data_IF_705498928114
#
_entry.id   IF_705498928114
#
_cell.length_a   1.000
_cell.length_b   1.000
_cell.length_c   1.000
_cell.angle_alpha   90.00
_cell.angle_beta   90.00
_cell.angle_gamma   90.00
#
_symmetry.space_group_name_H-M   'P 1'
#
loop_
_entity.id
_entity.type
_entity.pdbx_description
1 polymer ?
#
# COMPACT_ATOMS: atom_id res chain seq x y z
N UNK A 1 -8.18 -7.88 -15.40
CA UNK A 1 -6.99 -8.88 -15.66
C UNK A 1 -6.43 -9.55 -14.70
N UNK A 2 -7.10 -10.61 -14.36
CA UNK A 2 -6.83 -10.95 -13.20
C UNK A 2 -5.35 -11.70 -13.09
N UNK A 3 -4.65 -11.22 -12.35
CA UNK A 3 -3.05 -11.69 -12.50
C UNK A 3 -3.09 -13.35 -12.18
N UNK A 4 -1.63 -13.94 -13.08
CA UNK A 4 -1.63 -15.59 -12.52
C UNK A 4 -1.16 -15.59 -11.58
N UNK A 5 -1.80 -16.94 -11.16
CA UNK A 5 -1.55 -17.99 -9.71
C UNK A 5 -0.27 -17.54 -9.39
N UNK A 6 1.05 -17.35 -9.77
CA UNK A 6 2.21 -17.00 -9.35
C UNK A 6 2.60 -15.60 -9.04
N UNK A 7 1.13 -14.91 -9.01
CA UNK A 7 2.05 -13.26 -8.57
C UNK A 7 0.94 -13.62 -7.22
N UNK A 8 -0.04 -14.16 -7.44
CA UNK A 8 -0.89 -14.00 -5.64
C UNK A 8 0.07 -14.67 -4.79
N UNK A 9 1.00 -15.72 -4.49
CA UNK A 9 2.02 -16.16 -4.11
C UNK A 9 3.11 -15.18 -3.51
N UNK A 10 3.30 -13.99 -4.79
CA UNK A 10 4.26 -12.77 -4.57
C UNK A 10 3.62 -11.92 -3.48
N UNK A 11 2.50 -11.24 -3.62
CA UNK A 11 1.68 -10.36 -3.25
C UNK A 11 1.59 -11.16 -1.51
N UNK A 12 1.02 -12.22 -1.45
CA UNK A 12 1.71 -12.98 -0.02
C UNK A 12 2.47 -12.63 0.60
N UNK A 13 3.93 -12.85 -0.43
CA UNK A 13 5.03 -12.86 0.11
C UNK A 13 5.51 -11.39 0.66
N UNK A 14 4.99 -10.48 -0.15
CA UNK A 14 5.25 -8.50 0.18
C UNK A 14 4.49 -8.47 1.67
N UNK A 15 3.38 -9.24 2.16
CA UNK A 15 2.64 -8.64 3.41
C UNK A 15 3.08 -9.45 4.22
N UNK A 16 4.61 -10.69 4.48
CA UNK A 16 4.87 -11.62 4.65
C UNK A 16 6.39 -10.95 5.41
N UNK A 17 7.16 -10.02 4.08
CA UNK A 17 8.20 -8.98 4.37
C UNK A 17 8.28 -7.93 4.76
N UNK A 18 7.38 -8.08 5.77
CA UNK A 18 7.49 -6.96 6.79
C UNK A 18 7.10 -5.48 6.50
N UNK A 19 6.88 -5.07 5.45
CA UNK A 19 6.44 -3.71 4.50
C UNK A 19 5.37 -3.02 5.51
N UNK A 20 4.83 -4.26 6.44
CA UNK A 20 4.24 -3.27 7.97
C UNK A 20 4.93 -2.79 9.21
N UNK A 21 3.96 -1.82 9.68
CA UNK A 21 4.82 -1.65 10.60
C UNK A 21 5.39 -0.21 10.96
N UNK A 22 5.97 0.70 11.66
CA UNK A 22 6.42 2.32 11.71
C UNK A 22 8.27 2.29 11.73
N UNK A 23 8.95 1.30 11.42
CA UNK A 23 10.07 1.75 10.68
C UNK A 23 10.20 2.46 9.65
N UNK A 24 11.21 3.66 9.51
CA UNK A 24 11.17 4.79 8.75
C UNK A 24 11.83 4.61 7.35
N UNK A 25 11.93 3.70 6.60
CA UNK A 25 12.25 3.15 5.66
C UNK A 25 12.22 1.54 5.91
N UNK A 26 11.31 1.19 5.04
CA UNK A 26 11.54 -0.51 4.61
C UNK A 26 10.90 -1.08 2.89
N UNK A 27 12.54 -2.04 2.61
CA UNK A 27 12.44 -2.24 1.70
C UNK A 27 11.91 -3.86 1.38
N UNK A 28 11.58 -4.32 0.14
CA UNK A 28 11.64 -5.39 -0.24
C UNK A 28 11.72 -6.02 -1.66
N UNK A 29 12.01 -6.80 -1.76
CA UNK A 29 12.56 -7.29 -3.66
C UNK A 29 10.60 -8.04 -3.73
N UNK A 30 10.07 -8.00 -4.96
CA UNK A 30 9.18 -9.17 -5.17
C UNK A 30 9.25 -9.74 -6.55
N UNK A 31 9.11 -11.04 -6.88
CA UNK A 31 9.59 -11.57 -7.96
C UNK A 31 8.49 -11.91 -9.25
N UNK A 32 8.08 -11.05 -9.71
CA UNK A 32 7.07 -11.67 -10.66
C UNK A 32 7.12 -12.13 -12.01
N UNK A 33 7.23 -13.21 -12.37
CA UNK A 33 8.00 -13.70 -13.79
C UNK A 33 8.93 -13.45 -13.49
N UNK A 34 9.61 -13.44 -14.56
CA UNK A 34 11.22 -13.26 -14.69
C UNK A 34 11.72 -12.30 -14.02
N UNK A 35 10.70 -11.26 -13.62
CA UNK A 35 11.04 -9.79 -13.45
C UNK A 35 11.05 -9.66 -12.05
N UNK A 36 12.49 -9.23 -11.18
CA UNK A 36 12.36 -8.76 -10.05
C UNK A 36 12.02 -7.27 -9.55
N UNK A 37 10.92 -6.79 -8.55
CA UNK A 37 10.67 -5.72 -8.64
C UNK A 37 11.04 -5.07 -7.01
N UNK A 38 11.28 -4.25 -7.19
CA UNK A 38 12.73 -3.79 -5.97
C UNK A 38 11.18 -2.65 -5.41
N UNK A 39 10.62 -2.65 -3.86
CA UNK A 39 9.50 -1.88 -3.72
C UNK A 39 10.14 -1.35 -2.19
N UNK A 40 9.97 0.10 -1.75
CA UNK A 40 9.95 0.48 -0.74
C UNK A 40 8.85 1.28 -0.39
N UNK A 41 8.07 0.60 1.05
CA UNK A 41 8.02 1.83 1.87
C UNK A 41 8.59 3.05 2.99
N UNK A 42 8.46 4.19 3.26
CA UNK A 42 8.51 5.29 3.79
C UNK A 42 7.46 5.89 4.45
N UNK A 43 7.83 6.31 5.58
CA UNK A 43 7.48 6.94 6.86
C UNK A 43 8.01 8.03 7.22
N UNK A 44 6.97 8.72 6.94
CA UNK A 44 7.53 10.28 7.10
C UNK A 44 8.11 11.14 6.10
N UNK A 45 7.69 12.36 6.00
CA UNK A 45 8.45 13.14 4.22
C UNK A 45 9.82 13.28 4.34
N UNK A 46 10.50 13.58 6.30
CA UNK A 46 11.89 13.70 6.13
C UNK A 46 12.75 12.27 5.56
N UNK A 47 11.84 11.55 6.30
CA UNK A 47 12.70 10.08 5.51
C UNK A 47 12.53 10.12 3.97
N UNK A 48 11.77 10.30 3.40
CA UNK A 48 11.19 10.16 2.27
C UNK A 48 12.18 11.21 1.61
N UNK A 49 12.68 12.53 2.23
CA UNK A 49 13.73 13.60 1.18
C UNK A 49 15.01 12.63 1.57
N UNK A 50 15.21 11.95 2.38
CA UNK A 50 16.57 11.10 2.55
C UNK A 50 16.77 10.24 1.38
N UNK A 51 15.96 9.43 1.43
CA UNK A 51 15.59 8.53 0.00
C UNK A 51 15.80 8.73 -1.41
N UNK A 52 14.79 10.01 -1.71
CA UNK A 52 15.08 10.46 -2.78
C UNK A 52 16.41 11.25 -2.79
N UNK A 53 17.43 11.63 -1.80
CA UNK A 53 18.46 12.10 -1.62
C UNK A 53 19.46 10.79 -2.63
N UNK A 54 19.09 10.04 -1.62
CA UNK A 54 19.90 8.31 -2.33
C UNK A 54 19.92 7.80 -3.52
N UNK A 55 18.53 8.04 -4.37
CA UNK A 55 18.38 7.61 -5.30
C UNK A 55 19.21 8.71 -6.32
N UNK A 56 18.69 10.46 -6.08
CA UNK A 56 19.22 11.10 -7.21
C UNK A 56 20.73 10.81 -7.11
N UNK A 57 21.37 10.59 -5.91
CA UNK A 57 22.93 10.27 -6.11
C UNK A 57 23.49 8.97 -6.53
N UNK A 58 22.51 7.88 -7.11
CA UNK A 58 22.39 6.78 -7.49
C UNK A 58 22.86 5.84 -6.97
N UNK A 59 22.56 5.68 -5.47
CA UNK A 59 22.82 4.96 -4.37
C UNK A 59 21.93 3.76 -4.60
N UNK A 60 20.37 3.87 -4.63
CA UNK A 60 19.65 3.21 -4.72
C UNK A 60 18.63 3.43 -5.36
N UNK A 61 18.13 2.48 -6.24
CA UNK A 61 16.48 2.16 -7.25
C UNK A 61 15.54 1.47 -7.00
N UNK A 62 14.51 1.89 -6.86
CA UNK A 62 13.09 0.85 -6.62
C UNK A 62 12.38 1.14 -7.71
N UNK A 63 11.54 0.38 -8.27
CA UNK A 63 10.02 0.56 -8.96
C UNK A 63 9.02 0.71 -8.54
N UNK A 64 9.09 0.94 -7.29
CA UNK A 64 7.53 1.52 -7.16
C UNK A 64 8.25 2.18 -4.89
N UNK A 65 7.57 3.17 -4.92
CA UNK A 65 7.74 4.10 -4.06
C UNK A 65 6.64 4.21 -3.22
N UNK A 66 6.26 3.95 -2.23
CA UNK A 66 4.67 4.70 -1.39
C UNK A 66 5.76 5.09 0.32
N UNK A 67 4.96 6.35 -0.34
CA UNK A 67 5.04 7.76 1.12
C UNK A 67 4.19 7.97 1.88
N UNK A 68 4.32 7.15 3.32
CA UNK A 68 3.16 7.62 4.14
C UNK A 68 4.08 9.03 4.57
N UNK A 69 3.09 9.68 4.62
CA UNK A 69 3.49 11.48 5.40
C UNK A 69 3.62 11.40 6.65
N UNK A 70 2.86 11.16 7.40
CA UNK A 70 2.23 10.40 8.80
C UNK A 70 3.49 9.14 9.11
N UNK A 71 3.76 9.15 10.30
CA UNK A 71 4.78 8.58 10.92
C UNK A 71 3.98 7.58 11.63
N UNK A 72 3.90 5.85 10.75
CA UNK A 72 3.27 4.37 10.74
C UNK A 72 1.87 4.42 10.45
N UNK A 73 1.49 5.89 9.63
CA UNK A 73 0.27 5.54 8.18
C UNK A 73 -0.82 6.00 9.14
N UNK A 74 -2.03 5.84 8.36
CA UNK A 74 -3.28 6.82 8.74
C UNK A 74 -3.56 6.02 10.46
N UNK A 75 -2.44 4.80 11.19
CA UNK A 75 -2.84 4.65 12.97
C UNK A 75 -2.32 5.58 13.76
N UNK A 76 -1.10 6.47 13.17
CA UNK A 76 -0.44 8.09 13.76
C UNK A 76 -0.70 9.40 13.11
N UNK A 77 -1.65 9.26 12.24
CA UNK A 77 -1.71 10.82 11.27
C UNK A 77 -3.02 11.32 12.19
N UNK A 78 -3.09 12.65 11.44
CA UNK A 78 -3.87 13.29 12.12
C UNK A 78 -5.56 13.33 12.31
N UNK A 79 -6.33 13.36 13.26
CA UNK A 79 -7.72 12.92 13.36
C UNK A 79 -7.93 11.49 14.23
N UNK A 80 -6.59 10.92 14.19
CA UNK A 80 -6.40 9.76 15.57
C UNK A 80 -6.61 10.62 17.05
N UNK A 81 -7.28 10.06 17.87
CA UNK A 81 -7.28 10.11 19.45
C UNK A 81 -5.93 10.12 20.50
N UNK A 82 -5.46 11.26 20.69
CA UNK A 82 -4.16 11.37 21.57
C UNK A 82 -4.18 10.22 22.43
N UNK A 83 -3.42 9.55 22.55
CA UNK A 83 -3.19 8.31 23.02
C UNK A 83 -1.61 8.25 23.66
N UNK A 84 -1.73 7.31 24.63
CA UNK A 84 0.05 6.93 25.45
C UNK A 84 0.60 6.09 24.07
N UNK A 85 1.80 6.01 24.29
CA UNK A 85 2.99 5.81 23.45
C UNK A 85 2.14 4.22 22.58
N UNK A 86 1.92 3.62 23.14
CA UNK A 86 0.88 2.03 22.95
C UNK A 86 -0.25 2.12 21.76
N UNK A 87 -0.64 3.55 22.12
CA UNK A 87 -1.97 3.68 21.36
C UNK A 87 -2.09 3.21 19.97
N UNK A 88 -1.11 3.97 18.95
CA UNK A 88 -1.00 3.63 17.81
C UNK A 88 -0.21 2.03 17.25
N UNK A 89 0.50 1.51 18.21
CA UNK A 89 0.87 0.18 18.11
C UNK A 89 -0.45 -0.52 18.09
N UNK A 90 -1.79 -0.82 19.65
CA UNK A 90 -3.09 -1.40 19.13
C UNK A 90 -3.78 -0.88 18.12
N UNK A 91 -3.59 0.60 17.53
CA UNK A 91 -4.68 0.58 16.43
C UNK A 91 -4.15 0.35 15.41
N UNK A 92 -2.94 -0.17 14.80
CA UNK A 92 -2.57 -1.30 14.02
C UNK A 92 -3.01 -2.55 14.64
N UNK A 93 -2.29 -3.34 15.57
CA UNK A 93 -2.67 -4.22 15.56
C UNK A 93 -4.48 -4.72 15.04
N UNK A 94 -5.38 -3.50 15.73
CA UNK A 94 -7.08 -3.97 15.38
C UNK A 94 -6.96 -3.70 14.29
N UNK A 95 -6.53 -3.14 12.99
CA UNK A 95 -6.64 -3.00 11.47
C UNK A 95 -6.19 -4.06 11.49
N UNK A 96 -4.68 -5.06 12.05
CA UNK A 96 -4.64 -6.52 11.22
C UNK A 96 -5.56 -7.05 11.36
N UNK A 97 -6.25 -7.37 12.93
CA UNK A 97 -7.41 -8.41 13.23
C UNK A 97 -7.86 -8.15 12.36
N UNK A 98 -8.84 -7.23 12.14
CA UNK A 98 -9.83 -6.58 11.28
C UNK A 98 -9.45 -7.55 9.45
N UNK A 99 -8.38 -6.86 9.10
CA UNK A 99 -7.72 -7.27 7.71
C UNK A 99 -7.95 -8.68 7.59
N UNK A 100 -7.06 -9.36 8.78
CA UNK A 100 -7.12 -10.67 8.62
C UNK A 100 -8.77 -11.76 8.48
N UNK A 101 -9.16 -10.88 9.75
CA UNK A 101 -10.83 -11.87 9.54
C UNK A 101 -11.55 -11.41 8.59
N UNK A 102 -11.20 -10.53 7.41
CA UNK A 102 -12.10 -9.81 6.31
C UNK A 102 -12.49 -10.91 5.46
N UNK A 103 -13.22 -11.43 4.90
CA UNK A 103 -13.86 -12.79 3.99
C UNK A 103 -13.04 -12.33 2.70
N UNK A 104 -13.08 -11.30 2.50
CA UNK A 104 -13.13 -10.82 0.83
C UNK A 104 -12.22 -9.89 1.20
N UNK A 105 -10.38 -10.69 0.49
CA UNK A 105 -9.01 -9.77 0.84
C UNK A 105 -8.51 -9.21 -0.78
N UNK A 106 -9.70 -9.01 -1.84
CA UNK A 106 -9.57 -8.63 -3.10
C UNK A 106 -10.60 -7.77 -3.42
N UNK A 107 -10.51 -6.82 -3.80
CA UNK A 107 -11.64 -5.53 -4.46
C UNK A 107 -12.51 -6.53 -5.33
N UNK A 108 -11.97 -7.40 -6.78
CA UNK A 108 -12.59 -7.76 -7.30
C UNK A 108 -13.34 -8.85 -7.36
N UNK A 109 -13.25 -9.56 -5.58
CA UNK A 109 -14.21 -10.46 -5.04
C UNK A 109 -15.04 -9.88 -4.47
N UNK A 110 -15.06 -8.52 -4.34
CA UNK A 110 -16.48 -8.28 -3.76
C UNK A 110 -17.94 -8.10 -4.39
N UNK A 111 -18.75 -8.86 -3.48
CA UNK A 111 -19.84 -8.86 -4.13
C UNK A 111 -20.48 -7.11 -4.85
N UNK A 112 -20.45 -6.37 -4.05
CA UNK A 112 -20.80 -4.92 -4.24
C UNK A 112 -20.25 -4.28 -5.55
N UNK A 113 -18.27 -4.11 -5.29
CA UNK A 113 -17.82 -3.83 -6.92
C UNK A 113 -17.93 -4.53 -7.79
N UNK A 114 -18.47 -6.12 -8.12
CA UNK A 114 -19.11 -7.13 -8.48
C UNK A 114 -20.40 -6.38 -9.49
N UNK A 115 -21.33 -5.84 -8.55
CA UNK A 115 -22.47 -5.67 -9.07
C UNK A 115 -22.24 -4.30 -9.26
N UNK A 116 -21.73 -3.49 -9.17
CA UNK A 116 -21.46 -2.28 -9.35
C UNK A 116 -20.83 -2.02 -10.88
N UNK A 117 -19.66 -2.93 -11.24
CA UNK A 117 -19.12 -3.01 -12.02
C UNK A 117 -20.14 -3.82 -13.35
N UNK A 118 -20.82 -4.76 -13.17
CA UNK A 118 -22.23 -5.17 -13.79
C UNK A 118 -23.28 -4.09 -14.14
N UNK A 119 -23.47 -3.09 -13.25
CA UNK A 119 -24.13 -2.05 -13.59
C UNK A 119 -23.91 -1.19 -14.39
N UNK A 120 -22.83 -0.47 -13.95
CA UNK A 120 -22.29 1.04 -14.74
C UNK A 120 -21.57 0.50 -15.62
N UNK A 121 -20.97 -0.86 -15.90
CA UNK A 121 -19.89 -1.23 -16.95
C UNK A 121 -18.49 -0.50 -16.31
N UNK A 122 -17.01 -1.25 -16.90
CA UNK A 122 -16.20 -0.58 -16.96
C UNK A 122 -15.42 0.84 -16.86
N UNK A 123 -15.96 1.11 -18.28
CA UNK A 123 -15.72 2.47 -18.36
C UNK A 123 -16.44 3.63 -17.54
N UNK A 124 -17.39 3.44 -17.42
CA UNK A 124 -18.37 4.31 -16.53
C UNK A 124 -17.71 4.27 -15.01
N UNK A 125 -17.30 2.82 -14.70
CA UNK A 125 -16.99 2.78 -13.35
C UNK A 125 -15.70 3.48 -13.58
N UNK A 126 -15.28 3.18 -14.46
CA UNK A 126 -13.28 4.22 -14.17
C UNK A 126 -13.73 5.76 -14.44
N UNK A 127 -14.09 6.22 -15.08
CA UNK A 127 -14.92 7.67 -14.96
C UNK A 127 -15.07 8.15 -13.72
N UNK A 128 -15.90 7.39 -13.28
CA UNK A 128 -16.45 7.94 -11.51
C UNK A 128 -14.80 7.53 -10.20
N UNK A 129 -14.63 6.50 -11.12
CA UNK A 129 -13.97 6.20 -9.27
C UNK A 129 -11.99 6.96 -9.71
N UNK A 130 -11.95 7.51 -10.67
CA UNK A 130 -10.45 7.81 -11.25
C UNK A 130 -10.67 9.51 -11.82
N UNK A 131 -9.85 10.18 -11.25
CA UNK A 131 -9.90 11.74 -11.30
C UNK A 131 -8.47 12.03 -11.90
N UNK A 132 -9.22 12.28 -13.01
CA UNK A 132 -7.38 12.75 -13.82
C UNK A 132 -7.11 14.43 -13.73
N UNK A 133 -5.80 14.60 -13.50
CA UNK A 133 -5.72 15.56 -13.27
C UNK A 133 -5.36 16.41 -14.08
N UNK A 134 -5.37 17.70 -14.45
CA UNK A 134 -5.17 18.33 -16.20
C UNK A 134 -4.24 19.60 -15.54
N UNK A 135 -3.23 19.30 -15.79
CA UNK A 135 -2.16 20.87 -15.69
C UNK A 135 -3.02 21.99 -16.10
N UNK A 136 -2.98 22.74 -15.43
CA UNK A 136 -4.04 24.13 -15.39
C UNK A 136 -2.40 25.21 -15.84
#
# INVERSE_FOLDING_TARGET
>A
HCLPDKSKNALREISILGLRGDAPIKEASVTIGDTELKLAVVNGLANAKKLLKEIDEGKKFYHLIEVMTCQGGCVGGAGQPYGLKKSKEKRGDGLHLSDNAAMFKRAERNPVVAQMMAEYGEERCHELLHVTYTNK
#
